data_IF_728996381310
#
_entry.id   IF_728996381310
#
_cell.length_a   1.000
_cell.length_b   1.000
_cell.length_c   1.000
_cell.angle_alpha   90.00
_cell.angle_beta   90.00
_cell.angle_gamma   90.00
#
_symmetry.space_group_name_H-M   'P 1'
#
loop_
_entity.id
_entity.type
_entity.pdbx_description
1 polymer ?
#
# COMPACT_ATOMS: atom_id res chain seq x y z
N UNK A 1 -30.58 -6.90 28.83
CA UNK A 1 -29.39 -5.46 28.09
C UNK A 1 -29.54 -4.88 29.62
N UNK A 2 -29.04 -4.52 30.70
CA UNK A 2 -29.57 -3.28 31.69
C UNK A 2 -28.81 -2.19 31.02
N UNK A 3 -29.67 -0.74 31.12
CA UNK A 3 -29.37 0.50 30.63
C UNK A 3 -28.03 0.95 31.63
N UNK A 4 -27.11 1.61 31.32
CA UNK A 4 -26.40 2.40 31.55
C UNK A 4 -27.03 3.32 32.84
N UNK A 5 -28.15 3.51 32.81
CA UNK A 5 -28.71 4.27 33.51
C UNK A 5 -28.63 3.69 34.73
N UNK A 6 -28.41 2.23 35.37
CA UNK A 6 -28.49 1.76 36.48
C UNK A 6 -27.30 1.11 37.11
N UNK A 7 -25.88 1.60 36.37
CA UNK A 7 -24.60 1.41 36.89
C UNK A 7 -24.60 2.51 38.04
N UNK A 8 -23.72 1.90 38.67
CA UNK A 8 -22.91 2.60 39.89
C UNK A 8 -21.72 3.54 39.62
N UNK A 9 -21.27 4.76 39.79
CA UNK A 9 -20.26 5.05 39.31
C UNK A 9 -18.80 4.42 39.18
N UNK A 10 -18.53 3.88 39.93
CA UNK A 10 -17.31 2.68 39.74
C UNK A 10 -17.60 1.70 38.51
N UNK A 11 -18.91 1.21 38.92
CA UNK A 11 -18.87 0.52 37.62
C UNK A 11 -18.90 0.63 35.60
N UNK A 12 -19.51 2.03 36.00
CA UNK A 12 -19.42 2.61 34.94
C UNK A 12 -17.74 3.67 34.34
N UNK A 13 -17.29 3.94 35.27
CA UNK A 13 -15.88 4.08 34.70
C UNK A 13 -15.37 2.70 34.38
N UNK A 14 -15.48 1.62 35.07
CA UNK A 14 -14.52 0.29 34.40
C UNK A 14 -15.37 0.17 33.19
N UNK A 15 -16.93 0.03 33.06
CA UNK A 15 -17.07 -0.07 31.89
C UNK A 15 -16.45 0.92 30.44
N UNK A 16 -16.44 1.95 30.95
CA UNK A 16 -15.71 2.82 29.79
C UNK A 16 -14.57 2.80 29.76
N UNK A 17 -13.70 2.78 31.08
CA UNK A 17 -12.31 1.98 30.92
C UNK A 17 -11.97 0.60 29.97
N UNK A 18 -12.55 -0.11 29.90
CA UNK A 18 -13.11 -1.73 29.25
C UNK A 18 -13.16 -0.95 27.74
N UNK A 19 -14.40 -0.74 27.86
CA UNK A 19 -14.58 -0.29 26.07
C UNK A 19 -13.51 0.60 25.63
N UNK A 20 -12.65 1.66 26.39
CA UNK A 20 -11.73 2.39 25.77
C UNK A 20 -10.70 1.21 24.94
N UNK A 21 -10.46 0.69 25.77
CA UNK A 21 -9.46 -0.30 25.62
C UNK A 21 -9.46 -1.23 24.55
N UNK A 22 -10.92 -1.86 24.64
CA UNK A 22 -11.60 -2.66 23.09
C UNK A 22 -11.20 -1.90 21.99
N UNK A 23 -11.75 -0.41 21.76
CA UNK A 23 -11.97 0.41 20.71
C UNK A 23 -10.16 0.73 20.35
N UNK A 24 -9.78 1.00 21.31
CA UNK A 24 -8.34 1.37 21.16
C UNK A 24 -7.17 0.38 20.25
N UNK A 25 -7.87 -1.37 20.83
CA UNK A 25 -7.05 -2.16 20.17
C UNK A 25 -7.66 -2.63 18.88
N UNK A 26 -8.66 -2.35 18.63
CA UNK A 26 -9.37 -2.67 17.27
C UNK A 26 -8.80 -1.43 16.55
N UNK A 27 -9.14 0.07 16.42
CA UNK A 27 -8.62 0.84 15.91
C UNK A 27 -7.12 1.09 15.41
N UNK A 28 -6.15 0.20 16.16
CA UNK A 28 -4.99 0.36 16.11
C UNK A 28 -4.42 -1.17 15.04
N UNK A 29 -5.70 -2.27 15.28
CA UNK A 29 -5.43 -3.09 14.21
C UNK A 29 -5.98 -2.36 12.80
N UNK A 30 -7.05 -1.78 13.29
CA UNK A 30 -7.50 -1.46 11.67
C UNK A 30 -6.97 -0.69 10.74
N UNK A 31 -6.33 0.46 11.12
CA UNK A 31 -4.98 1.22 11.31
C UNK A 31 -3.89 0.55 10.42
N UNK A 32 -3.60 -0.35 11.17
CA UNK A 32 -2.50 -1.08 10.98
C UNK A 32 -2.75 -2.30 9.72
N UNK A 33 -3.91 -2.31 8.85
CA UNK A 33 -4.30 -3.49 8.22
C UNK A 33 -4.58 -2.41 6.95
N UNK A 34 -5.08 -1.41 6.61
CA UNK A 34 -5.32 -0.06 5.91
C UNK A 34 -4.21 0.55 5.59
N UNK A 35 -3.11 0.76 6.49
CA UNK A 35 -2.06 1.05 6.32
C UNK A 35 -1.05 0.38 5.31
N UNK A 36 -1.28 -0.56 5.65
CA UNK A 36 -0.08 -2.37 5.59
C UNK A 36 -0.93 -2.48 3.95
N UNK A 37 -2.27 -2.23 3.70
CA UNK A 37 -2.64 -2.73 2.14
C UNK A 37 -2.44 -1.45 1.39
N UNK A 38 -2.72 -0.41 2.05
CA UNK A 38 -2.47 0.69 0.84
C UNK A 38 -0.91 0.83 0.38
N UNK A 39 -0.30 0.54 1.46
CA UNK A 39 1.60 0.18 0.93
C UNK A 39 1.80 -0.87 -0.04
N UNK A 40 1.82 -1.80 0.04
CA UNK A 40 1.33 -2.53 -0.76
C UNK A 40 1.26 -2.59 -2.18
N UNK A 41 -0.26 -1.73 -1.83
CA UNK A 41 -0.62 -1.29 -3.61
C UNK A 41 0.05 -0.51 -3.97
N UNK A 42 0.47 0.36 -3.49
CA UNK A 42 1.30 1.59 -4.01
C UNK A 42 2.68 0.78 -4.42
N UNK A 43 3.59 -0.12 -3.78
CA UNK A 43 4.62 -0.77 -4.44
C UNK A 43 4.43 -1.74 -5.12
N UNK A 44 3.16 -2.79 -4.90
CA UNK A 44 3.15 -3.13 -6.50
C UNK A 44 2.36 -2.27 -7.67
N UNK A 45 1.91 -1.74 -7.58
CA UNK A 45 1.82 -1.03 -8.83
C UNK A 45 3.01 -0.67 -9.43
N UNK A 46 4.30 0.73 -8.57
CA UNK A 46 5.32 0.94 -9.06
C UNK A 46 5.78 -0.32 -9.90
N UNK A 47 6.64 -1.69 -8.73
CA UNK A 47 6.90 -2.15 -9.04
C UNK A 47 6.46 -3.26 -10.71
N UNK A 48 5.26 -3.54 -11.09
CA UNK A 48 4.54 -3.39 -11.96
C UNK A 48 4.41 -2.70 -13.24
N UNK A 49 4.70 -1.48 -13.24
CA UNK A 49 4.85 -0.52 -14.08
C UNK A 49 5.97 -0.80 -14.67
N UNK A 50 6.99 -0.54 -13.38
CA UNK A 50 8.11 -0.98 -14.34
C UNK A 50 8.50 -1.86 -14.62
N UNK A 51 8.25 -3.20 -14.22
CA UNK A 51 8.78 -4.65 -14.89
C UNK A 51 7.98 -4.30 -15.98
N UNK A 52 6.81 -3.52 -16.15
CA UNK A 52 6.08 -3.55 -17.58
C UNK A 52 7.12 -2.77 -19.07
N UNK A 53 7.44 -1.31 -18.19
CA UNK A 53 8.21 -0.60 -19.30
C UNK A 53 9.80 -1.02 -19.43
N UNK A 54 10.42 -2.08 -18.42
CA UNK A 54 11.53 -3.02 -18.73
C UNK A 54 11.08 -4.34 -19.63
N UNK A 55 10.22 -4.85 -19.95
CA UNK A 55 9.74 -6.12 -20.72
C UNK A 55 9.55 -5.25 -22.01
N UNK A 56 8.78 -4.36 -22.34
CA UNK A 56 8.57 -3.39 -23.61
C UNK A 56 10.04 -2.85 -23.99
N UNK A 57 10.68 -2.42 -23.18
CA UNK A 57 11.93 -1.95 -23.84
C UNK A 57 13.23 -3.43 -24.04
N UNK A 58 12.97 -4.45 -23.17
CA UNK A 58 13.63 -5.45 -23.89
C UNK A 58 13.08 -6.18 -25.02
N UNK A 59 12.16 -6.02 -25.25
CA UNK A 59 11.27 -6.80 -26.54
C UNK A 59 11.71 -5.58 -28.09
N UNK A 60 11.81 -4.40 -27.99
CA UNK A 60 11.99 -3.59 -28.80
C UNK A 60 13.69 -3.55 -28.94
N UNK A 61 14.10 -3.46 -27.94
CA UNK A 61 16.11 -3.71 -28.25
C UNK A 61 16.08 -5.41 -29.31
N UNK A 62 15.34 -6.21 -28.57
CA UNK A 62 15.50 -7.53 -29.19
C UNK A 62 14.98 -7.34 -31.01
N UNK A 63 13.84 -6.44 -31.59
CA UNK A 63 13.64 -6.48 -32.80
C UNK A 63 14.13 -4.73 -33.14
N UNK A 64 15.39 -4.71 -32.89
CA UNK A 64 16.81 -3.63 -33.21
C UNK A 64 16.04 -2.39 -33.18
N UNK A 65 15.43 -2.00 -32.46
CA UNK A 65 14.68 -0.39 -32.19
C UNK A 65 15.84 0.44 -31.49
N UNK A 66 16.07 1.80 -31.86
CA UNK A 66 17.39 1.85 -31.32
C UNK A 66 17.23 2.63 -29.71
N UNK A 67 18.15 2.99 -29.06
CA UNK A 67 17.44 2.91 -27.30
C UNK A 67 16.97 4.44 -27.32
N UNK A 68 17.56 5.55 -28.37
CA UNK A 68 16.40 6.67 -28.12
C UNK A 68 15.51 6.80 -28.64
N UNK A 69 14.47 5.79 -29.27
CA UNK A 69 13.32 5.50 -29.60
C UNK A 69 12.45 4.80 -28.23
N UNK A 70 13.15 3.61 -28.05
CA UNK A 70 12.81 2.66 -26.54
C UNK A 70 12.72 3.85 -25.45
N UNK A 71 13.79 4.85 -25.42
CA UNK A 71 13.81 5.68 -24.24
C UNK A 71 12.32 6.71 -24.56
N UNK A 72 12.29 6.95 -25.68
CA UNK A 72 10.99 8.11 -25.75
C UNK A 72 9.44 7.37 -25.48
N UNK A 73 9.72 6.29 -26.15
CA UNK A 73 8.58 5.20 -25.92
C UNK A 73 8.26 4.54 -24.31
N UNK A 74 9.24 4.22 -23.50
CA UNK A 74 8.96 3.62 -22.26
C UNK A 74 9.28 4.50 -21.18
N UNK A 75 10.02 5.99 -21.34
CA UNK A 75 10.07 6.34 -20.30
C UNK A 75 11.42 6.17 -19.08
N UNK A 76 12.31 4.78 -19.70
CA UNK A 76 13.43 4.51 -19.08
C UNK A 76 14.67 5.51 -19.89
N UNK A 77 15.80 5.81 -19.20
CA UNK A 77 17.03 6.09 -19.32
C UNK A 77 17.68 5.34 -20.52
N UNK A 78 18.46 6.31 -21.22
CA UNK A 78 19.84 5.20 -22.17
C UNK A 78 20.40 4.36 -21.45
N UNK A 79 21.08 4.73 -19.91
CA UNK A 79 21.38 3.87 -19.05
C UNK A 79 21.11 2.26 -18.59
N UNK A 80 19.36 2.99 -18.29
CA UNK A 80 18.58 1.61 -17.69
C UNK A 80 18.40 0.72 -19.04
N UNK A 81 17.90 1.36 -20.22
CA UNK A 81 18.03 0.13 -21.41
C UNK A 81 19.12 0.11 -21.93
N UNK A 82 20.53 0.15 -22.00
CA UNK A 82 21.38 -0.20 -22.51
C UNK A 82 22.26 -1.11 -20.99
N UNK A 83 21.82 -1.23 -20.12
CA UNK A 83 22.13 -2.43 -18.96
C UNK A 83 20.46 -3.53 -19.12
N UNK A 84 19.41 -3.28 -19.87
CA UNK A 84 18.60 -4.43 -20.15
C UNK A 84 18.91 -5.41 -20.93
#
# INVERSE_FOLDING_TARGET
>A
IGSMANLTPKQRAQYEAEWKMYNDYYNTLDFAVEKGMKKGMEEGLQEGLQKGKESTARNMKAEGITPLIIQKCTGLSLEEIERL
#
